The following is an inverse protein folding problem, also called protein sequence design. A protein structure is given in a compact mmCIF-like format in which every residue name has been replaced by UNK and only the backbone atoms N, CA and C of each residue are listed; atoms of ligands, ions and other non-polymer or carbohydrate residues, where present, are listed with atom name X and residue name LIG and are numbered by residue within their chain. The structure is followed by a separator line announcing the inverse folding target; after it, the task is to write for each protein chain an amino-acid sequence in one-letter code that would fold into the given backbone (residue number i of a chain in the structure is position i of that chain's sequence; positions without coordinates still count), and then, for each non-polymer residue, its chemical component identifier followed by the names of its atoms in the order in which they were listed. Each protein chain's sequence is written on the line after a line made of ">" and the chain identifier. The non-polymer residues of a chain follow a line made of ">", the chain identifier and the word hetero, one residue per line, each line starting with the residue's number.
data_IF_909829311045
#
_entry.id   IF_909829311045
#
_cell.length_a   1.000
_cell.length_b   1.000
_cell.length_c   1.000
_cell.angle_alpha   90.00
_cell.angle_beta   90.00
_cell.angle_gamma   90.00
#
_symmetry.space_group_name_H-M   'P 1'
#
loop_
_entity.id
_entity.type
_entity.pdbx_description
1 polymer ?
#
# COMPACT_ATOMS: atom_id res chain seq x y z
N UNK A 1 -13.38 -5.05 -5.17
CA UNK A 1 -12.48 -4.32 -6.08
C UNK A 1 -12.70 -3.08 -6.79
N UNK A 2 -12.19 -1.53 -6.23
CA UNK A 2 -12.58 -0.58 -7.12
C UNK A 2 -11.42 -0.09 -8.13
N UNK A 3 -11.79 -0.36 -8.85
CA UNK A 3 -10.93 0.25 -10.75
C UNK A 3 -10.46 1.58 -10.56
N UNK A 4 -9.14 1.98 -10.14
CA UNK A 4 -8.61 3.30 -9.93
C UNK A 4 -7.79 3.48 -11.38
N UNK A 5 -8.42 4.65 -11.58
CA UNK A 5 -7.94 5.67 -13.26
C UNK A 5 -7.07 6.79 -12.67
N UNK A 6 -6.03 6.50 -13.05
CA UNK A 6 -4.11 7.63 -13.19
C UNK A 6 -4.55 8.17 -14.46
N UNK A 7 -5.36 9.50 -14.74
CA UNK A 7 -4.91 10.53 -15.46
C UNK A 7 -3.59 11.01 -15.15
N UNK A 8 -2.54 10.90 -16.15
CA UNK A 8 -0.63 10.65 -16.15
C UNK A 8 -0.94 12.52 -17.18
N UNK A 9 -0.83 13.78 -16.69
CA UNK A 9 0.02 14.31 -17.06
C UNK A 9 1.23 14.54 -16.41
N UNK A 10 2.02 13.79 -16.80
CA UNK A 10 3.79 14.74 -16.05
C UNK A 10 4.69 13.72 -16.62
N UNK A 11 5.55 13.72 -17.26
CA UNK A 11 7.38 13.32 -17.11
C UNK A 11 7.39 11.50 -17.70
N UNK A 12 7.96 11.68 -19.17
CA UNK A 12 8.28 10.36 -19.85
C UNK A 12 9.48 10.10 -19.22
N UNK A 13 10.04 9.33 -18.79
CA UNK A 13 11.05 8.87 -18.13
C UNK A 13 11.41 7.57 -18.82
N UNK A 14 12.09 7.24 -19.56
CA UNK A 14 12.80 6.00 -20.69
C UNK A 14 12.96 4.70 -19.68
N UNK A 15 12.43 4.47 -18.37
CA UNK A 15 12.14 3.30 -17.36
C UNK A 15 10.91 2.74 -17.71
N UNK A 16 10.01 2.95 -18.37
CA UNK A 16 8.66 2.44 -18.30
C UNK A 16 8.45 1.38 -19.33
N UNK A 17 8.21 -0.34 -18.83
CA UNK A 17 8.00 -0.93 -19.83
C UNK A 17 7.03 -2.10 -18.95
N UNK A 18 6.05 -2.42 -19.20
CA UNK A 18 5.06 -3.73 -18.60
C UNK A 18 4.54 -3.16 -17.21
N UNK A 19 4.07 -4.11 -16.43
CA UNK A 19 3.37 -4.10 -15.41
C UNK A 19 3.63 -3.00 -14.21
N UNK A 20 4.66 -2.20 -14.51
CA UNK A 20 4.96 -1.28 -13.21
C UNK A 20 3.86 0.16 -13.16
N UNK A 21 3.29 -0.05 -14.41
CA UNK A 21 2.29 1.31 -14.29
C UNK A 21 1.13 1.13 -15.52
N UNK A 22 0.16 0.79 -15.24
CA UNK A 22 -1.13 0.39 -15.94
C UNK A 22 -2.13 1.75 -15.41
N UNK A 23 -2.93 1.84 -17.13
CA UNK A 23 -3.45 3.13 -16.51
C UNK A 23 -4.64 3.08 -15.86
N UNK A 24 -5.35 1.71 -15.33
CA UNK A 24 -6.24 1.17 -14.78
C UNK A 24 -5.29 -0.10 -13.59
N UNK A 25 -5.69 0.01 -12.63
CA UNK A 25 -4.88 -1.34 -11.82
C UNK A 25 -6.01 -1.26 -10.41
N UNK A 26 -6.38 -2.27 -9.90
CA UNK A 26 -7.27 -2.57 -8.97
C UNK A 26 -6.20 -2.53 -7.47
N UNK A 27 -6.96 -1.39 -6.48
CA UNK A 27 -6.38 -1.35 -5.41
C UNK A 27 -7.36 -1.41 -4.30
N UNK A 28 -6.84 -1.85 -3.44
CA UNK A 28 -7.59 -1.99 -1.99
C UNK A 28 -7.11 -1.11 -1.20
N UNK A 29 -8.23 -0.08 -0.67
CA UNK A 29 -8.09 1.09 0.02
C UNK A 29 -8.30 0.92 1.78
N UNK A 30 -7.98 1.22 2.68
CA UNK A 30 -8.26 0.98 4.24
C UNK A 30 -8.60 2.59 4.13
N UNK A 31 -9.29 3.12 4.89
CA UNK A 31 -9.85 4.22 5.14
C UNK A 31 -10.76 3.92 6.89
N UNK A 32 -9.95 4.82 8.06
CA UNK A 32 -9.96 5.14 8.89
C UNK A 32 -10.60 5.77 9.85
N UNK A 33 -11.72 6.27 10.34
CA UNK A 33 -12.28 7.90 11.48
C UNK A 33 -12.01 7.25 12.51
N UNK A 34 -10.86 7.79 13.22
CA UNK A 34 -11.06 7.43 14.74
C UNK A 34 -11.13 8.87 15.62
N UNK A 35 -10.91 8.53 16.78
CA UNK A 35 -10.49 9.68 18.20
C UNK A 35 -9.24 10.00 18.40
N UNK A 36 -8.71 11.12 18.13
CA UNK A 36 -7.35 12.03 18.09
C UNK A 36 -6.68 11.03 18.87
N UNK A 37 -7.07 10.59 20.48
CA UNK A 37 -6.10 9.80 21.36
C UNK A 37 -5.77 8.58 20.58
N UNK A 38 -6.27 7.77 19.84
CA UNK A 38 -6.39 6.62 19.17
C UNK A 38 -5.39 6.62 17.34
N UNK A 39 -5.44 7.92 17.00
CA UNK A 39 -5.16 7.77 15.73
C UNK A 39 -3.78 7.03 15.80
N UNK A 40 -3.05 7.59 16.22
CA UNK A 40 -1.31 7.24 15.95
C UNK A 40 -1.14 5.81 16.09
N UNK A 41 -1.94 5.41 17.06
CA UNK A 41 -2.04 3.79 17.22
C UNK A 41 -2.64 3.03 15.61
N UNK A 42 -4.05 3.28 15.51
CA UNK A 42 -4.47 3.23 14.48
C UNK A 42 -3.31 3.10 13.16
N UNK A 43 -2.88 3.76 13.00
CA UNK A 43 -1.37 4.26 11.98
C UNK A 43 -1.01 3.08 12.17
N UNK A 44 -0.43 2.93 13.17
CA UNK A 44 1.02 1.79 13.15
C UNK A 44 -0.03 0.00 13.17
N UNK A 45 -1.12 0.14 13.52
CA UNK A 45 -1.72 -1.16 13.08
C UNK A 45 -2.32 -1.17 12.13
N UNK A 46 -2.60 0.21 10.92
CA UNK A 46 -2.52 0.23 9.80
C UNK A 46 -1.64 -0.47 8.88
N UNK A 47 -0.77 -0.34 9.04
CA UNK A 47 0.84 -0.12 8.65
C UNK A 47 1.40 -1.92 8.81
N UNK A 48 1.01 -2.49 10.62
CA UNK A 48 1.83 -3.60 10.45
C UNK A 48 0.23 -4.77 9.28
N UNK A 49 -0.98 -4.55 9.49
CA UNK A 49 -1.55 -5.11 8.13
C UNK A 49 -0.99 -5.24 7.13
N UNK A 50 -1.06 -4.47 6.95
CA UNK A 50 -0.09 -4.31 4.99
C UNK A 50 1.34 -4.82 5.26
N UNK A 51 2.32 -4.60 6.20
CA UNK A 51 3.08 -6.01 6.51
C UNK A 51 3.04 -6.98 6.47
N UNK A 52 1.60 -7.38 7.12
CA UNK A 52 1.68 -8.36 7.47
C UNK A 52 1.19 -9.82 6.40
N UNK A 53 0.80 -8.56 5.05
CA UNK A 53 0.19 -9.24 3.78
C UNK A 53 1.50 -9.50 3.41
N UNK A 54 2.34 -8.67 3.13
CA UNK A 54 3.89 -8.86 2.37
C UNK A 54 4.95 -10.10 3.28
N UNK A 55 4.46 -10.38 4.79
CA UNK A 55 5.06 -11.58 5.22
C UNK A 55 4.55 -12.74 4.30
N UNK A 56 3.31 -13.10 4.63
CA UNK A 56 2.13 -13.69 3.81
C UNK A 56 2.52 -14.40 2.72
N UNK A 57 3.05 -13.37 1.82
CA UNK A 57 3.59 -13.20 0.10
C UNK A 57 5.18 -13.65 0.30
N UNK A 58 5.87 -13.57 1.21
CA UNK A 58 7.28 -14.16 1.16
C UNK A 58 8.14 -13.00 0.34
N UNK A 59 7.56 -11.72 0.36
CA UNK A 59 8.43 -11.15 -0.43
C UNK A 59 9.07 -9.78 0.42
N UNK A 60 10.79 -9.91 0.23
CA UNK A 60 11.69 -9.01 1.04
C UNK A 60 11.11 -7.34 0.73
N UNK A 61 10.69 -6.78 2.19
CA UNK A 61 9.90 -5.34 1.90
C UNK A 61 10.94 -4.65 2.72
N UNK A 62 10.73 -3.50 2.86
CA UNK A 62 11.04 -1.91 3.88
C UNK A 62 10.53 -1.14 4.11
N UNK A 63 10.34 -0.92 5.53
CA UNK A 63 9.19 0.40 5.41
C UNK A 63 9.67 1.98 5.81
N UNK A 64 9.40 2.63 5.14
CA UNK A 64 10.00 4.08 5.26
C UNK A 64 9.89 4.91 5.33
N UNK A 65 9.63 6.09 6.61
CA UNK A 65 9.46 7.23 6.96
C UNK A 65 9.42 8.37 6.29
N UNK A 66 8.41 9.11 5.67
CA UNK A 66 8.47 9.75 4.60
C UNK A 66 9.27 11.39 5.87
N UNK A 67 10.34 11.70 5.00
CA UNK A 67 10.87 13.13 5.49
C UNK A 67 8.96 14.57 4.91
N UNK A 68 8.93 15.67 5.38
CA UNK A 68 8.32 16.60 4.82
C UNK A 68 7.99 16.70 3.58
N UNK A 69 9.27 16.75 2.54
CA UNK A 69 9.21 17.00 1.73
C UNK A 69 8.70 16.21 0.55
N UNK A 70 8.55 15.02 1.15
CA UNK A 70 7.91 13.57 0.18
C UNK A 70 6.26 13.53 0.89
N UNK A 71 5.79 13.81 1.85
CA UNK A 71 4.87 13.59 2.06
C UNK A 71 4.00 14.51 1.30
N UNK A 72 2.71 13.99 1.30
CA UNK A 72 1.84 14.76 0.54
C UNK A 72 1.05 15.78 1.73
N UNK A 73 0.69 17.15 0.94
CA UNK A 73 0.96 18.29 1.52
C UNK A 73 -0.42 18.55 2.94
N UNK A 74 -0.81 17.27 2.57
CA UNK A 74 -2.30 16.88 3.73
C UNK A 74 -2.14 16.12 4.51
N UNK A 75 -0.91 15.12 4.73
CA UNK A 75 -0.64 14.27 5.75
C UNK A 75 0.56 15.03 7.01
N UNK A 76 -0.43 13.99 8.06
CA UNK A 76 0.91 14.67 9.70
C UNK A 76 1.84 13.16 9.43
N UNK A 77 1.68 12.15 9.40
CA UNK A 77 2.24 10.79 9.19
C UNK A 77 2.31 10.06 8.52
N UNK A 78 3.39 9.45 7.30
CA UNK A 78 3.57 8.49 6.38
C UNK A 78 4.47 7.42 6.33
N UNK A 79 4.12 6.08 6.11
CA UNK A 79 4.97 5.25 5.66
C UNK A 79 4.41 4.80 4.15
N UNK A 80 5.82 4.53 3.54
CA UNK A 80 5.66 3.69 2.81
C UNK A 80 6.24 2.92 2.61
N UNK A 81 5.75 1.42 2.25
CA UNK A 81 6.26 0.10 2.16
C UNK A 81 6.79 -0.27 0.92
N UNK A 82 7.76 -0.50 0.09
CA UNK A 82 8.52 -1.38 -0.33
C UNK A 82 8.87 -1.97 -0.92
N UNK A 83 8.41 -3.28 -1.63
CA UNK A 83 9.05 -4.85 -1.97
C UNK A 83 10.19 -4.32 -3.26
N UNK A 84 11.51 -5.30 -3.12
CA UNK A 84 12.56 -5.71 -3.87
C UNK A 84 12.01 -6.40 -5.01
N UNK A 85 12.56 -5.74 -6.44
CA UNK A 85 12.20 -6.72 -7.91
C UNK A 85 13.34 -6.40 -8.28
N UNK A 86 13.76 -7.86 -8.10
CA UNK A 86 15.08 -8.44 -8.14
C UNK A 86 15.46 -8.34 -9.50
N UNK A 87 14.69 -8.52 -10.42
CA UNK A 87 15.17 -8.62 -11.84
C UNK A 87 15.42 -6.40 -12.39
N UNK A 88 14.50 -6.20 -11.52
CA UNK A 88 14.85 -4.87 -12.14
C UNK A 88 15.71 -3.90 -11.02
N UNK A 89 16.16 -4.83 -9.96
CA UNK A 89 17.10 -4.34 -8.90
C UNK A 89 16.57 -3.08 -8.38
N UNK A 90 15.76 -2.82 -7.79
CA UNK A 90 14.95 -1.47 -6.84
C UNK A 90 14.00 -1.94 -6.45
N UNK A 91 13.82 -1.06 -5.19
CA UNK A 91 12.47 -1.22 -4.58
C UNK A 91 11.66 -0.35 -5.16
N UNK A 92 9.91 -1.20 -5.34
CA UNK A 92 9.17 -0.29 -5.49
C UNK A 92 8.08 -0.29 -4.77
N UNK A 93 7.08 0.78 -4.90
CA UNK A 93 6.31 1.47 -3.26
C UNK A 93 5.11 0.51 -3.73
N UNK A 94 4.89 -0.43 -2.43
CA UNK A 94 3.61 -1.27 -3.07
C UNK A 94 2.14 -0.44 -2.03
N UNK A 95 2.35 0.13 -0.72
CA UNK A 95 1.24 0.67 -0.32
C UNK A 95 2.03 2.10 0.30
N UNK A 96 1.27 2.80 0.66
CA UNK A 96 1.54 4.23 1.23
C UNK A 96 0.52 4.25 2.56
N UNK A 97 0.91 4.29 3.93
CA UNK A 97 -0.56 4.86 4.87
C UNK A 97 -0.16 5.99 5.11
N UNK A 98 -1.15 6.73 5.64
CA UNK A 98 -1.24 8.26 6.32
C UNK A 98 -2.28 8.37 7.23
N UNK A 99 -1.85 9.01 8.30
CA UNK A 99 -2.29 10.06 9.04
C UNK A 99 -2.65 11.05 8.38
N UNK A 100 -3.77 11.86 8.95
CA UNK A 100 -3.98 13.20 8.26
C UNK A 100 -4.88 13.84 9.41
N UNK A 101 -4.51 13.36 10.66
CA UNK A 101 -5.29 14.16 11.47
C UNK A 101 -6.55 14.92 11.44
N UNK A 102 -6.61 16.05 11.55
CA UNK A 102 -7.87 16.81 11.37
C UNK A 102 -8.16 17.62 10.00
N UNK A 103 -6.86 17.43 9.37
CA UNK A 103 -6.98 17.93 7.90
C UNK A 103 -8.19 17.51 7.14
N UNK A 104 -8.81 16.61 7.12
CA UNK A 104 -9.75 16.18 5.99
C UNK A 104 -10.48 16.40 6.81
N UNK A 105 -10.94 15.70 8.47
CA UNK A 105 -12.25 16.20 8.83
C UNK A 105 -12.22 17.57 9.21
N UNK A 106 -12.00 18.54 8.64
CA UNK A 106 -12.06 19.82 9.15
C UNK A 106 -13.10 20.25 7.97
N UNK A 107 -12.58 19.54 6.86
CA UNK A 107 -13.15 19.79 5.48
C UNK A 107 -14.27 18.94 5.09
N UNK A 108 -14.37 18.23 5.70
CA UNK A 108 -16.10 16.89 5.71
C UNK A 108 -16.64 17.36 6.86
N UNK A 109 -16.44 18.21 7.86
CA UNK A 109 -17.02 18.04 9.02
C UNK A 109 -17.39 17.48 9.90
N UNK A 110 -16.49 16.12 9.91
CA UNK A 110 -16.23 14.76 10.75
C UNK A 110 -16.35 15.31 12.51
N UNK A 111 -17.01 15.17 13.25
CA UNK A 111 -16.89 15.61 14.64
C UNK A 111 -17.72 14.46 15.53
N UNK A 112 -17.20 14.52 16.68
CA UNK A 112 -18.07 14.01 17.75
C UNK A 112 -18.19 14.70 19.13
N UNK A 113 -19.01 14.43 19.42
CA UNK A 113 -19.14 14.71 20.87
C UNK A 113 -18.18 14.14 22.47
N UNK A 114 -17.32 14.60 22.88
CA UNK A 114 -16.68 13.96 24.34
C UNK A 114 -17.39 13.54 25.25
N UNK A 115 -16.95 13.03 26.03
CA UNK A 115 -17.59 12.74 27.66
C UNK A 115 -18.37 13.89 28.21
N UNK A 116 -17.95 14.91 28.02
CA UNK A 116 -17.98 16.44 28.55
C UNK A 116 -18.77 17.39 27.20
N UNK A 117 -19.42 16.84 26.78
CA UNK A 117 -20.48 16.96 25.49
C UNK A 117 -19.71 18.24 24.70
N UNK A 118 -18.59 18.53 24.89
CA UNK A 118 -17.72 19.12 23.97
C UNK A 118 -17.39 19.05 22.32
N UNK A 119 -17.85 19.34 21.49
CA UNK A 119 -17.64 18.73 20.31
C UNK A 119 -16.09 19.03 19.47
N UNK A 120 -15.77 17.94 19.30
CA UNK A 120 -14.11 18.02 18.33
C UNK A 120 -13.83 16.94 17.12
N UNK A 121 -12.97 17.82 16.95
CA UNK A 121 -12.59 17.16 15.45
C UNK A 121 -12.43 16.01 15.12
N UNK A 122 -12.73 14.53 14.81
CA UNK A 122 -12.38 13.65 14.12
C UNK A 122 -10.74 13.74 13.75
N UNK A 123 -9.83 12.24 13.96
CA UNK A 123 -9.03 12.21 13.18
C UNK A 123 -9.52 11.18 11.59
N UNK A 124 -8.84 11.33 10.26
CA UNK A 124 -8.81 10.40 9.51
C UNK A 124 -7.25 9.96 9.29
N UNK A 125 -7.47 8.49 8.56
CA UNK A 125 -6.15 7.90 8.04
C UNK A 125 -6.55 7.25 6.64
N UNK A 126 -6.39 6.96 5.90
CA UNK A 126 -6.08 5.81 4.55
C UNK A 126 -4.13 5.28 4.06
N UNK A 127 -5.15 3.93 3.92
CA UNK A 127 -3.47 3.31 3.31
C UNK A 127 -4.04 2.53 1.95
N UNK A 128 -3.22 2.35 1.03
CA UNK A 128 -3.46 1.19 0.47
C UNK A 128 -3.12 -0.33 1.09
N UNK A 129 -3.66 -1.46 0.80
CA UNK A 129 -3.78 -2.42 1.53
C UNK A 129 -2.05 -3.21 0.24
N UNK A 130 -2.39 -3.02 -0.83
CA UNK A 130 -1.13 -3.98 -1.74
C UNK A 130 -1.67 -2.57 -3.74
N UNK A 131 -0.57 -2.34 -3.75
CA UNK A 131 -0.42 -2.28 -5.23
C UNK A 131 -0.47 -3.13 -5.98
N UNK A 132 -1.80 -4.21 -6.36
CA UNK A 132 -1.49 -5.37 -7.20
C UNK A 132 -0.30 -5.48 -8.12
N UNK A 133 -0.65 -4.67 -8.85
CA UNK A 133 0.75 -4.92 -9.94
C UNK A 133 2.28 -5.00 -9.30
N UNK A 134 2.63 -3.85 -8.82
CA UNK A 134 3.72 -3.76 -8.31
C UNK A 134 4.30 -5.12 -7.17
N UNK A 135 3.01 -5.52 -6.81
CA UNK A 135 3.57 -6.68 -5.87
C UNK A 135 3.52 -8.25 -6.95
N UNK A 136 2.54 -8.27 -7.54
CA UNK A 136 2.75 -9.30 -8.92
C UNK A 136 4.30 -9.30 -9.35
N UNK A 137 4.46 -8.11 -9.75
CA UNK A 137 6.05 -8.30 -10.62
C UNK A 137 7.15 -8.86 -9.88
N UNK A 138 7.02 -7.97 -8.47
CA UNK A 138 8.41 -8.39 -7.76
C UNK A 138 7.89 -9.91 -7.14
N UNK A 139 6.45 -10.61 -7.15
CA UNK A 139 6.61 -11.86 -6.63
C UNK A 139 6.88 -12.43 -7.74
N UNK A 140 6.52 -12.74 -9.26
CA UNK A 140 7.41 -13.21 -10.16
C UNK A 140 8.89 -13.25 -10.18
N UNK A 141 9.31 -12.03 -9.98
CA UNK A 141 10.84 -11.58 -10.23
C UNK A 141 11.68 -12.45 -9.13
N UNK A 142 11.02 -12.41 -7.78
CA UNK A 142 11.76 -12.87 -6.51
C UNK A 142 11.47 -14.28 -6.61
N UNK A 143 10.49 -14.62 -7.03
CA UNK A 143 10.28 -16.14 -6.78
C UNK A 143 10.48 -17.17 -7.99
N UNK A 144 11.72 -16.98 -8.98
CA UNK A 144 11.98 -17.94 -10.23
C UNK A 144 13.04 -18.63 -9.67
N UNK A 145 12.72 -19.70 -10.30
CA UNK A 145 13.58 -21.44 -9.84
C UNK A 145 13.84 -21.76 -11.33
N UNK A 146 14.73 -23.23 -11.40
CA UNK A 146 14.98 -24.08 -12.38
C UNK A 146 13.34 -24.48 -12.90
N UNK A 147 13.43 -24.82 -11.76
CA UNK A 147 11.23 -25.53 -11.79
C UNK A 147 10.17 -24.58 -12.56
N UNK A 148 10.15 -23.25 -12.80
CA UNK A 148 9.59 -22.65 -12.69
C UNK A 148 9.07 -21.32 -11.91
N UNK A 149 8.08 -20.83 -11.44
CA UNK A 149 8.22 -19.56 -10.51
C UNK A 149 7.35 -20.05 -9.02
N UNK A 150 7.81 -20.02 -8.46
CA UNK A 150 7.59 -20.66 -6.89
C UNK A 150 6.31 -20.03 -6.52
N UNK A 151 5.03 -19.99 -5.79
CA UNK A 151 3.82 -19.43 -5.19
C UNK A 151 3.78 -19.34 -3.64
N UNK A 152 3.96 -18.17 -3.30
CA UNK A 152 3.99 -18.27 -1.61
C UNK A 152 2.62 -19.16 -1.58
N UNK A 153 3.49 -19.90 -0.44
CA UNK A 153 2.30 -20.93 1.00
C UNK A 153 0.65 -20.38 1.03
N UNK A 154 0.87 -19.16 1.01
CA UNK A 154 -0.68 -18.00 0.95
C UNK A 154 -1.47 -17.96 -0.22
N UNK A 155 -0.96 -18.33 -1.11
CA UNK A 155 -1.56 -17.85 -2.65
C UNK A 155 -2.09 -19.48 -2.93
N UNK A 156 -1.41 -20.47 -2.43
CA UNK A 156 -1.53 -22.19 -2.98
C UNK A 156 -3.14 -22.48 -2.86
N UNK A 157 -3.76 -21.99 -1.84
CA UNK A 157 -5.33 -22.50 -1.83
C UNK A 157 -6.59 -21.03 -2.77
N UNK A 158 -6.02 -20.19 -3.14
CA UNK A 158 -6.38 -19.62 -4.24
C UNK A 158 -5.86 -19.98 -5.32
N UNK A 159 -4.90 -19.97 -6.12
CA UNK A 159 -4.36 -20.82 -7.12
C UNK A 159 -4.54 -22.08 -7.94
N UNK A 160 -4.28 -23.06 -6.91
CA UNK A 160 -4.47 -24.56 -6.49
C UNK A 160 -3.31 -25.15 -7.18
N UNK A 161 -2.19 -24.42 -7.31
CA UNK A 161 -0.89 -25.13 -7.61
C UNK A 161 0.09 -23.88 -6.73
N UNK A 162 1.11 -24.43 -6.89
CA UNK A 162 2.35 -23.93 -6.00
C UNK A 162 3.36 -23.32 -6.86
N UNK A 163 3.62 -24.15 -7.85
CA UNK A 163 4.65 -23.24 -9.19
C UNK A 163 3.97 -23.09 -10.35
N UNK A 164 4.47 -22.25 -10.53
CA UNK A 164 3.51 -22.17 -12.30
C UNK A 164 4.71 -22.46 -12.98
N UNK A 165 4.46 -23.54 -13.85
CA UNK A 165 5.44 -24.10 -15.24
C UNK A 165 5.95 -23.22 -15.87
N UNK A 166 7.23 -23.76 -16.86
CA UNK A 166 7.01 -23.00 -17.80
C UNK A 166 6.37 -23.78 -19.25
N UNK A 167 5.58 -22.88 -19.32
CA UNK A 167 4.61 -23.42 -20.07
C UNK A 167 5.57 -23.22 -21.82
N UNK A 168 5.87 -24.09 -22.12
CA UNK A 168 6.79 -24.05 -23.47
C UNK A 168 6.21 -23.64 -24.58
#
# INVERSE_FOLDING_TARGET
>A
ETPCVKEETGNLGAHVRRLNRLHQFDKVEIVHITRPENSYKEHEEMVAHAESLLDALELPYRRLLLCGGDMGFNAAKCYDLEVFAAAQKRWLEVSSVSNFETFQANRLKLRYKDGKGKTQLLHTLNGSALALPRVVAALLENNQGPSGIRIPAALVPYTGFDVIERNG
#
